data_IF_075661800794
#
_entry.id   IF_075661800794
#
_cell.length_a   1.000
_cell.length_b   1.000
_cell.length_c   1.000
_cell.angle_alpha   90.00
_cell.angle_beta   90.00
_cell.angle_gamma   90.00
#
_symmetry.space_group_name_H-M   'P 1'
#
loop_
_entity.id
_entity.type
_entity.pdbx_description
1 polymer ?
#
# COMPACT_ATOMS: atom_id res chain seq x y z
N UNK A 1 17.03 -2.86 -13.69
CA UNK A 1 15.59 -1.58 -14.32
C UNK A 1 14.32 -2.25 -14.17
N UNK A 2 14.04 -1.99 -12.59
CA UNK A 2 12.66 -3.02 -12.30
C UNK A 2 11.28 -1.87 -12.13
N UNK A 3 11.79 -0.79 -12.59
CA UNK A 3 10.38 0.42 -12.63
C UNK A 3 9.81 0.78 -14.39
N UNK A 4 10.39 -0.33 -15.26
CA UNK A 4 9.55 0.32 -16.24
C UNK A 4 7.97 -0.24 -15.56
N UNK A 5 7.14 0.92 -15.83
CA UNK A 5 5.75 1.25 -16.34
C UNK A 5 4.94 -0.04 -15.31
N UNK A 6 4.47 0.80 -14.42
CA UNK A 6 2.96 0.36 -13.90
C UNK A 6 2.43 1.56 -14.55
N UNK A 7 1.44 1.71 -15.44
CA UNK A 7 0.37 2.56 -16.16
C UNK A 7 -0.68 2.15 -15.05
N UNK A 8 -0.45 3.60 -14.25
CA UNK A 8 -0.88 4.16 -13.08
C UNK A 8 -2.46 4.69 -13.66
N UNK A 9 -2.15 4.94 -15.03
CA UNK A 9 -3.66 6.01 -16.00
C UNK A 9 -4.55 4.96 -15.92
N UNK A 10 -4.66 3.66 -15.71
CA UNK A 10 -6.15 2.98 -16.02
C UNK A 10 -6.14 1.75 -14.90
N UNK A 11 -5.59 2.55 -13.42
CA UNK A 11 -5.97 1.08 -12.80
C UNK A 11 -6.97 0.80 -12.03
N UNK A 12 -7.97 -0.11 -12.83
CA UNK A 12 -9.27 -0.68 -11.85
C UNK A 12 -9.21 -2.01 -11.09
N UNK A 13 -8.61 -2.02 -9.85
CA UNK A 13 -8.30 -2.83 -9.07
C UNK A 13 -9.39 -3.02 -8.17
N UNK A 14 -10.21 -4.32 -8.51
CA UNK A 14 -11.17 -5.06 -7.32
C UNK A 14 -10.47 -5.52 -5.86
N UNK A 15 -10.48 -5.31 -5.23
CA UNK A 15 -8.99 -6.23 -3.80
C UNK A 15 -10.78 -6.91 -3.44
N UNK A 16 -10.37 -8.32 -3.38
CA UNK A 16 -11.34 -9.24 -2.49
C UNK A 16 -12.03 -8.85 -0.82
N UNK A 17 -13.20 -9.47 -0.98
CA UNK A 17 -13.76 -9.09 0.37
C UNK A 17 -13.08 -9.00 1.60
N UNK A 18 -12.39 -7.65 1.98
CA UNK A 18 -12.10 -6.85 3.06
C UNK A 18 -13.09 -7.35 4.22
N UNK A 19 -13.12 -8.26 5.34
CA UNK A 19 -13.88 -8.52 6.33
C UNK A 19 -14.02 -6.79 7.27
N UNK A 20 -14.99 -6.38 7.49
CA UNK A 20 -15.45 -5.36 7.85
C UNK A 20 -15.57 -4.46 6.70
N UNK A 21 -15.31 -4.35 5.64
CA UNK A 21 -15.82 -3.14 4.63
C UNK A 21 -15.89 -3.55 3.19
N UNK A 22 -16.18 -4.55 2.93
CA UNK A 22 -16.63 -5.17 1.26
C UNK A 22 -15.70 -5.51 0.43
N UNK A 23 -16.03 -5.46 -0.51
CA UNK A 23 -15.69 -5.10 -1.56
C UNK A 23 -15.22 -3.52 -2.05
N UNK A 24 -13.98 -3.87 -2.43
CA UNK A 24 -13.16 -2.01 -2.49
C UNK A 24 -12.83 -2.22 -4.52
N UNK A 25 -13.25 -1.20 -4.73
CA UNK A 25 -12.91 -0.82 -6.27
C UNK A 25 -12.11 0.59 -6.49
N UNK A 26 -10.88 0.64 -6.62
CA UNK A 26 -10.17 1.40 -6.81
C UNK A 26 -10.51 2.16 -8.46
N UNK A 27 -11.22 3.20 -8.78
CA UNK A 27 -11.78 3.51 -9.57
C UNK A 27 -11.46 4.87 -10.32
N UNK A 28 -10.06 5.51 -9.46
CA UNK A 28 -9.09 6.86 -9.83
C UNK A 28 -7.89 6.89 -9.37
N UNK A 29 -7.00 7.25 -9.62
CA UNK A 29 -5.61 7.52 -9.55
C UNK A 29 -5.44 8.62 -10.31
N UNK A 30 -5.29 9.98 -9.68
CA UNK A 30 -4.97 11.38 -10.51
C UNK A 30 -3.52 11.22 -10.90
N UNK A 31 -2.47 11.78 -10.15
CA UNK A 31 -1.13 11.80 -10.28
C UNK A 31 -0.24 10.63 -8.99
N UNK A 32 0.97 9.77 -10.18
CA UNK A 32 1.85 9.26 -9.05
C UNK A 32 3.08 9.57 -9.33
N UNK A 33 3.81 10.59 -8.28
CA UNK A 33 4.73 11.14 -8.79
C UNK A 33 5.95 10.66 -7.26
N UNK A 34 7.13 10.14 -7.42
CA UNK A 34 8.08 9.96 -6.54
C UNK A 34 8.46 11.20 -6.08
N UNK A 35 8.39 11.11 -4.56
CA UNK A 35 8.05 12.53 -3.44
C UNK A 35 10.01 12.47 -2.63
N UNK A 36 10.15 11.08 -3.02
CA UNK A 36 11.95 10.94 -2.81
C UNK A 36 12.62 10.05 -3.30
N UNK A 37 14.19 10.28 -3.32
CA UNK A 37 14.75 9.32 -4.04
C UNK A 37 14.94 7.99 -3.66
N UNK A 38 15.21 6.89 -4.99
CA UNK A 38 15.33 5.94 -3.97
C UNK A 38 15.95 5.27 -3.44
N UNK A 39 16.41 5.04 -2.47
CA UNK A 39 17.56 4.52 -1.49
C UNK A 39 17.71 2.89 -1.54
N UNK A 40 18.99 2.31 -2.02
CA UNK A 40 19.17 0.95 -1.91
C UNK A 40 20.50 1.03 -0.51
N UNK A 41 20.37 0.35 0.47
CA UNK A 41 21.48 -0.12 1.61
C UNK A 41 21.76 -1.04 1.71
N UNK A 42 23.10 -2.18 1.48
CA UNK A 42 23.17 -2.89 1.80
C UNK A 42 24.04 -3.02 3.25
N UNK A 43 23.53 -3.82 4.16
CA UNK A 43 24.26 -4.35 5.45
C UNK A 43 24.99 -5.86 5.82
N UNK A 44 25.64 -6.09 6.48
CA UNK A 44 25.81 -7.37 6.83
C UNK A 44 25.77 -7.39 8.66
N UNK A 45 24.78 -7.93 9.13
CA UNK A 45 24.74 -8.09 10.21
C UNK A 45 24.90 -9.70 10.51
N UNK A 46 25.57 -10.41 11.70
CA UNK A 46 25.83 -11.20 11.64
C UNK A 46 26.50 -12.68 10.54
N UNK A 47 26.66 -11.69 9.67
CA UNK A 47 27.21 -12.64 8.26
C UNK A 47 26.80 -12.30 7.55
N UNK A 48 25.21 -12.14 8.13
CA UNK A 48 23.86 -12.54 7.09
C UNK A 48 23.49 -11.00 6.25
N UNK A 49 24.13 -10.84 4.46
CA UNK A 49 23.85 -9.99 4.10
C UNK A 49 22.39 -9.12 4.19
N UNK A 50 21.86 -7.93 3.99
CA UNK A 50 20.70 -7.16 3.76
C UNK A 50 20.43 -6.21 3.55
N UNK A 51 19.34 -6.31 2.51
CA UNK A 51 19.23 -5.10 1.45
C UNK A 51 18.09 -4.61 2.09
N UNK A 52 18.26 -2.78 2.52
CA UNK A 52 17.41 -1.73 2.52
C UNK A 52 16.74 -1.04 1.20
N UNK A 53 15.94 -0.83 0.90
CA UNK A 53 14.87 -0.85 -0.03
C UNK A 53 13.90 0.82 0.74
N UNK A 54 13.97 1.83 0.46
CA UNK A 54 13.25 2.91 0.38
C UNK A 54 12.94 3.68 -0.54
N UNK A 55 12.08 3.94 -0.93
CA UNK A 55 10.81 4.28 -1.83
C UNK A 55 10.12 5.17 -1.04
N UNK A 56 9.60 6.43 -1.73
CA UNK A 56 8.15 7.13 -1.52
C UNK A 56 7.40 8.23 -2.32
N UNK A 57 6.43 8.19 -2.76
CA UNK A 57 5.48 8.38 -3.88
C UNK A 57 4.27 9.10 -2.98
N UNK A 58 4.16 10.25 -3.56
CA UNK A 58 2.94 11.15 -3.62
C UNK A 58 1.81 10.57 -4.59
N UNK A 59 0.52 10.57 -4.06
CA UNK A 59 -0.70 9.78 -5.09
C UNK A 59 -1.79 10.88 -4.59
N UNK A 60 -2.50 11.48 -6.14
CA UNK A 60 -3.25 12.63 -6.06
C UNK A 60 -4.82 12.44 -6.60
N UNK A 61 -5.92 12.76 -6.21
CA UNK A 61 -7.35 12.45 -6.59
C UNK A 61 -7.44 11.12 -6.60
N UNK A 62 -7.13 10.25 -5.69
CA UNK A 62 -7.64 8.91 -5.34
C UNK A 62 -9.26 8.93 -4.92
N UNK A 63 -10.10 7.86 -5.77
CA UNK A 63 -11.05 7.38 -5.22
C UNK A 63 -11.34 6.06 -5.68
N UNK A 64 -12.05 5.77 -4.41
CA UNK A 64 -12.22 4.28 -4.12
C UNK A 64 -13.99 4.35 -3.74
N UNK A 65 -14.82 3.29 -4.41
CA UNK A 65 -15.93 2.50 -4.36
C UNK A 65 -15.92 1.62 -3.61
N UNK A 66 -17.22 1.56 -2.71
CA UNK A 66 -18.17 0.75 -1.88
C UNK A 66 -18.84 -0.18 -2.51
N UNK A 67 -18.99 -0.85 -3.42
CA UNK A 67 -20.43 -0.65 -3.89
C UNK A 67 -21.80 -1.70 -3.32
N UNK A 68 -21.44 -2.62 -2.41
CA UNK A 68 -22.25 -2.89 -1.69
C UNK A 68 -22.70 -1.92 -0.63
N UNK A 69 -21.81 -0.88 -0.74
CA UNK A 69 -22.75 0.30 0.88
C UNK A 69 -23.41 1.12 0.05
N UNK A 70 -23.23 1.22 -1.54
CA UNK A 70 -23.01 2.43 -2.05
C UNK A 70 -22.23 3.83 -2.26
N UNK A 71 -21.12 3.33 -1.31
CA UNK A 71 -19.61 4.62 -1.28
C UNK A 71 -19.25 5.29 -1.99
N UNK A 72 -18.72 6.22 -2.06
CA UNK A 72 -17.51 6.64 -2.42
C UNK A 72 -16.67 7.28 -1.81
N UNK A 73 -15.57 6.98 -1.67
CA UNK A 73 -14.20 7.86 -0.63
C UNK A 73 -13.72 8.11 -1.93
N UNK A 74 -13.11 9.26 -1.71
CA UNK A 74 -11.89 10.65 -2.33
C UNK A 74 -10.60 10.59 -1.49
N UNK A 75 -10.09 10.65 -1.62
CA UNK A 75 -8.37 11.44 -0.88
C UNK A 75 -7.87 12.41 -2.23
N UNK A 76 -7.86 13.38 -1.68
CA UNK A 76 -7.31 14.25 -3.05
C UNK A 76 -5.86 14.09 -2.87
N UNK A 77 -4.71 13.85 -1.21
CA UNK A 77 -3.90 13.86 -1.30
C UNK A 77 -3.22 13.17 -0.17
N UNK A 78 -2.36 12.26 -0.75
CA UNK A 78 -1.45 11.02 0.28
C UNK A 78 -0.31 11.05 -0.66
N UNK A 79 0.74 10.82 0.94
CA UNK A 79 1.95 10.31 0.33
C UNK A 79 2.56 8.78 1.21
N UNK A 80 2.77 8.13 0.16
CA UNK A 80 3.37 6.43 1.02
C UNK A 80 4.83 6.85 0.99
N UNK A 81 5.33 6.07 2.26
CA UNK A 81 6.57 5.62 2.29
C UNK A 81 6.89 4.45 2.34
N UNK A 82 7.60 3.37 1.84
CA UNK A 82 7.23 1.90 1.57
C UNK A 82 9.03 1.40 1.87
N UNK A 83 9.32 1.07 2.78
CA UNK A 83 9.84 0.07 3.23
C UNK A 83 10.25 -1.23 3.08
N UNK A 84 11.38 -1.90 2.42
CA UNK A 84 11.78 -3.24 2.59
C UNK A 84 12.52 -3.14 2.81
N UNK A 85 12.70 -4.70 3.55
CA UNK A 85 13.96 -5.21 4.30
C UNK A 85 13.82 -6.91 3.47
N UNK A 86 14.88 -7.13 2.55
CA UNK A 86 15.15 -8.27 2.46
C UNK A 86 16.72 -9.04 2.62
N UNK A 87 16.71 -9.83 3.62
CA UNK A 87 18.15 -10.57 3.74
C UNK A 87 18.29 -11.85 3.09
N UNK A 88 19.47 -11.90 2.53
CA UNK A 88 20.16 -12.98 1.86
C UNK A 88 20.11 -14.38 2.57
N UNK A 89 18.95 -15.03 2.86
CA UNK A 89 18.99 -16.02 3.71
C UNK A 89 17.29 -16.61 3.52
N UNK A 90 17.10 -17.76 3.39
CA UNK A 90 15.69 -18.19 3.39
C UNK A 90 15.34 -18.39 4.38
N UNK A 91 15.81 -18.83 5.69
CA UNK A 91 15.63 -18.72 6.97
C UNK A 91 14.83 -17.52 7.68
N UNK A 92 15.05 -16.08 7.09
CA UNK A 92 14.51 -14.98 7.93
C UNK A 92 13.76 -14.30 6.48
N UNK A 93 12.54 -13.84 6.87
CA UNK A 93 10.93 -13.47 5.78
C UNK A 93 11.97 -12.31 5.33
N UNK A 94 11.50 -11.53 4.51
CA UNK A 94 11.03 -10.15 3.63
C UNK A 94 10.32 -10.12 4.98
N UNK A 95 10.86 -7.94 5.15
CA UNK A 95 9.81 -7.33 5.82
C UNK A 95 9.42 -6.23 5.24
N UNK A 96 8.04 -6.30 4.82
CA UNK A 96 6.96 -4.64 4.38
C UNK A 96 7.14 -3.96 5.52
N UNK A 97 7.39 -2.68 5.14
CA UNK A 97 6.64 -2.04 6.15
C UNK A 97 6.22 -0.16 5.00
N UNK A 98 4.85 0.26 5.53
CA UNK A 98 4.65 1.25 4.96
C UNK A 98 3.97 2.59 6.00
N UNK A 99 3.92 3.44 5.67
CA UNK A 99 3.55 4.72 6.53
C UNK A 99 3.25 5.72 5.42
N UNK A 100 2.45 6.17 6.03
CA UNK A 100 1.46 7.21 4.98
C UNK A 100 1.57 8.57 5.65
N UNK A 101 2.33 9.39 5.84
CA UNK A 101 2.70 10.89 6.43
C UNK A 101 1.42 11.77 5.92
N UNK A 102 0.93 11.69 4.62
CA UNK A 102 -0.01 12.66 4.49
C UNK A 102 -1.14 11.91 4.01
N UNK A 103 -2.23 12.34 4.36
CA UNK A 103 -3.66 11.59 3.98
C UNK A 103 -4.46 12.61 4.51
N UNK A 104 -4.90 13.58 2.98
CA UNK A 104 -5.68 14.99 3.23
C UNK A 104 -6.70 14.69 2.36
N UNK A 105 -7.38 15.71 2.35
CA UNK A 105 -9.02 15.85 1.76
C UNK A 105 -9.39 14.64 1.33
N UNK A 106 -9.80 13.72 2.28
CA UNK A 106 -10.81 12.96 2.47
C UNK A 106 -12.36 13.31 2.68
N UNK A 107 -13.34 13.01 1.93
CA UNK A 107 -14.27 13.07 1.68
C UNK A 107 -14.79 11.59 1.18
N UNK A 108 -16.22 11.06 1.97
CA UNK A 108 -16.86 10.28 2.09
C UNK A 108 -18.55 10.56 1.70
N UNK A 109 -18.95 10.03 0.70
CA UNK A 109 -19.98 10.40 0.32
C UNK A 109 -20.67 9.15 -0.17
N UNK A 110 -22.13 9.15 -0.17
CA UNK A 110 -23.35 8.11 -0.36
C UNK A 110 -24.27 7.88 0.92
N UNK A 111 -25.14 7.16 1.12
CA UNK A 111 -26.12 7.09 1.83
C UNK A 111 -25.90 6.69 2.60
N UNK A 112 -24.82 5.67 3.60
CA UNK A 112 -24.81 5.29 4.23
C UNK A 112 -23.20 6.03 4.73
N UNK A 113 -22.56 6.90 4.60
CA UNK A 113 -21.43 7.80 4.47
C UNK A 113 -21.49 8.04 6.31
N UNK A 114 -22.39 8.85 6.89
CA UNK A 114 -22.35 9.15 8.14
C UNK A 114 -22.32 7.82 8.93
N UNK A 115 -22.34 6.71 8.81
CA UNK A 115 -22.95 4.99 9.38
C UNK A 115 -21.04 4.59 9.23
N UNK A 116 -20.86 4.85 7.83
CA UNK A 116 -19.37 4.26 7.81
C UNK A 116 -18.19 5.02 8.54
N UNK A 117 -18.69 6.28 8.13
CA UNK A 117 -17.63 7.64 9.16
C UNK A 117 -17.42 6.90 10.65
N UNK A 118 -18.63 6.67 10.73
CA UNK A 118 -18.80 6.30 12.35
C UNK A 118 -18.22 4.67 12.81
N UNK A 119 -18.41 3.68 11.82
CA UNK A 119 -18.21 2.52 12.30
C UNK A 119 -16.50 1.79 12.07
N UNK A 120 -16.26 2.31 10.83
CA UNK A 120 -14.79 2.67 10.73
C UNK A 120 -13.59 3.57 11.28
N UNK A 121 -14.38 4.82 12.01
CA UNK A 121 -14.00 6.09 12.23
C UNK A 121 -12.74 6.94 11.56
N UNK A 122 -13.35 7.22 10.22
CA UNK A 122 -12.35 7.62 9.19
C UNK A 122 -11.59 6.76 8.52
N UNK A 123 -11.69 6.24 7.68
CA UNK A 123 -10.75 5.29 6.95
C UNK A 123 -9.27 6.10 7.10
N UNK A 124 -8.62 5.24 7.94
CA UNK A 124 -7.33 6.18 8.59
C UNK A 124 -5.80 5.73 8.24
N UNK A 125 -4.91 6.49 7.99
CA UNK A 125 -3.87 6.26 7.48
C UNK A 125 -3.44 5.09 8.23
N UNK A 126 -3.21 4.86 9.67
CA UNK A 126 -3.06 3.72 10.39
C UNK A 126 -3.63 2.57 9.95
N UNK A 127 -4.85 1.98 9.76
CA UNK A 127 -5.73 1.28 8.88
C UNK A 127 -5.12 0.69 7.49
N UNK A 128 -5.23 1.66 7.14
CA UNK A 128 -4.75 1.50 5.22
C UNK A 128 -3.59 0.79 5.76
N UNK A 129 -2.03 1.78 6.52
CA UNK A 129 -1.06 1.01 6.36
C UNK A 129 -1.05 -0.13 6.71
N UNK A 130 -1.93 -0.89 7.74
CA UNK A 130 -1.95 -2.08 8.63
C UNK A 130 -2.50 -3.18 7.65
N UNK A 131 -3.71 -2.63 6.78
CA UNK A 131 -4.01 -3.88 5.63
C UNK A 131 -3.17 -3.87 4.20
N UNK A 132 -2.22 -3.04 4.35
CA UNK A 132 -1.23 -2.59 2.97
C UNK A 132 -0.39 -3.83 3.84
N UNK A 133 0.30 -3.67 4.90
CA UNK A 133 1.42 -4.25 5.35
C UNK A 133 1.41 -5.78 5.42
N UNK A 134 -0.28 -6.23 6.13
CA UNK A 134 -0.41 -7.50 6.45
C UNK A 134 -0.52 -8.10 5.12
N UNK A 135 -1.45 -7.39 4.00
CA UNK A 135 -1.52 -8.19 2.32
C UNK A 135 -0.21 -8.62 1.80
N UNK A 136 0.63 -7.59 1.68
CA UNK A 136 2.23 -7.35 1.20
C UNK A 136 3.00 -8.84 2.30
N UNK A 137 2.91 -8.28 3.18
CA UNK A 137 3.58 -9.29 3.96
C UNK A 137 2.88 -10.86 3.79
N UNK A 138 1.90 -11.04 3.78
CA UNK A 138 1.39 -12.34 3.36
C UNK A 138 2.06 -13.13 1.88
N UNK A 139 1.43 -12.40 1.19
CA UNK A 139 1.92 -11.96 -0.40
C UNK A 139 3.44 -12.50 -0.48
N UNK A 140 4.21 -12.08 0.41
CA UNK A 140 5.95 -12.27 0.21
C UNK A 140 6.16 -13.34 0.83
N UNK A 141 5.55 -14.12 1.82
CA UNK A 141 5.63 -15.22 2.42
C UNK A 141 5.05 -16.17 1.89
N UNK A 142 4.19 -15.91 0.67
CA UNK A 142 3.98 -17.35 -0.31
C UNK A 142 5.32 -17.87 -1.13
N UNK A 143 6.06 -16.43 -1.44
CA UNK A 143 7.11 -16.21 -2.21
C UNK A 143 8.49 -17.14 -1.49
N UNK A 144 8.54 -18.38 -2.56
CA UNK A 144 9.75 -19.37 -2.15
C UNK A 144 11.07 -18.94 -2.39
N UNK A 145 11.68 -17.83 -1.15
CA UNK A 145 12.44 -16.77 -1.67
C UNK A 145 14.28 -17.77 -1.98
N UNK A 146 14.33 -19.30 -1.97
CA UNK A 146 14.96 -19.67 -1.74
C UNK A 146 15.98 -20.18 -3.47
N UNK A 147 14.83 -19.62 -4.25
CA UNK A 147 15.69 -19.56 -5.68
C UNK A 147 15.82 -18.43 -6.24
N UNK A 148 16.01 -16.99 -5.19
CA UNK A 148 16.66 -15.98 -5.72
C UNK A 148 18.03 -15.67 -5.51
N UNK A 149 18.81 -16.46 -4.76
CA UNK A 149 19.99 -16.12 -4.64
C UNK A 149 21.24 -17.51 -4.90
N UNK A 150 20.99 -18.47 -5.45
CA UNK A 150 21.42 -19.14 -6.41
C UNK A 150 21.97 -18.49 -7.67
#
# INVERSE_FOLDING_TARGET
RILAVIPFNSINITLPNIESVGTVQLRKIGSVSRACPMSTMKTVSNGIPSYHFNVCFNVTDVVIKVPEEDLTVSIGRARFNIYLLIHKSAKVPPRFAISIPVWEDVDVSGPLAANFLASIGTLSPSLVESMLESTVNSALQSLQFTRFWD
#
